data_IF_280318932440
#
_entry.id   IF_280318932440
#
_cell.length_a   1.000
_cell.length_b   1.000
_cell.length_c   1.000
_cell.angle_alpha   90.00
_cell.angle_beta   90.00
_cell.angle_gamma   90.00
#
_symmetry.space_group_name_H-M   'P 1'
#
loop_
_entity.id
_entity.type
_entity.pdbx_description
1 polymer ?
#
# COMPACT_ATOMS: atom_id res chain seq x y z
N UNK A 1 -18.10 22.15 -8.47
CA UNK A 1 -17.16 21.38 -8.18
C UNK A 1 -15.94 21.97 -8.03
N UNK A 2 -15.38 21.54 -6.58
CA UNK A 2 -14.71 22.86 -5.80
C UNK A 2 -13.29 22.53 -6.37
N UNK A 3 -12.94 22.80 -7.54
CA UNK A 3 -11.47 23.32 -8.14
C UNK A 3 -10.31 23.75 -6.71
N UNK A 4 -9.64 22.72 -6.39
CA UNK A 4 -8.06 22.67 -5.79
C UNK A 4 -7.20 23.06 -6.49
N UNK A 5 -6.37 24.45 -6.72
CA UNK A 5 -5.33 24.21 -7.49
C UNK A 5 -3.85 23.59 -6.79
N UNK A 6 -4.16 23.37 -5.62
CA UNK A 6 -3.25 22.77 -4.86
C UNK A 6 -3.27 21.34 -4.70
N UNK A 7 -4.07 20.38 -5.52
CA UNK A 7 -4.17 18.86 -5.40
C UNK A 7 -4.38 18.50 -6.93
N UNK A 8 -2.60 18.40 -7.09
CA UNK A 8 -2.53 18.47 -8.81
C UNK A 8 -2.64 16.85 -9.09
N UNK A 9 -2.16 15.79 -8.02
CA UNK A 9 -1.63 14.48 -8.15
C UNK A 9 -2.14 13.32 -6.62
N UNK A 10 -2.64 12.32 -6.74
CA UNK A 10 -3.34 11.63 -5.53
C UNK A 10 -2.44 11.53 -4.10
N UNK A 11 -0.85 11.88 -4.17
CA UNK A 11 -0.46 12.42 -3.11
C UNK A 11 -0.20 13.57 -2.80
N UNK A 12 -1.18 15.01 -3.35
CA UNK A 12 -1.25 15.83 -2.34
C UNK A 12 -2.27 15.90 -1.82
N UNK A 13 -3.40 14.97 -2.00
CA UNK A 13 -4.78 14.60 -1.29
C UNK A 13 -4.69 14.96 -0.16
N UNK A 14 -3.85 13.80 0.52
CA UNK A 14 -3.86 13.84 1.73
C UNK A 14 -2.95 14.88 2.65
N UNK A 15 -2.51 15.69 1.84
CA UNK A 15 -1.27 16.34 2.81
C UNK A 15 -2.28 17.87 2.52
N UNK A 16 -2.83 17.94 1.34
CA UNK A 16 -3.57 19.75 1.86
C UNK A 16 -4.64 19.11 2.29
N UNK A 17 -5.33 17.94 2.24
CA UNK A 17 -6.89 18.07 3.32
C UNK A 17 -6.40 17.61 5.01
N UNK A 18 -5.29 17.27 5.27
CA UNK A 18 -4.46 17.56 6.70
C UNK A 18 -4.38 18.62 7.04
N UNK A 19 -4.31 19.62 6.31
CA UNK A 19 -3.82 20.75 6.44
C UNK A 19 -4.92 22.00 6.36
N UNK A 20 -6.11 21.14 5.86
CA UNK A 20 -7.73 22.59 5.75
C UNK A 20 -8.38 21.72 6.46
N UNK A 21 -9.03 20.54 6.64
CA UNK A 21 -9.55 19.79 7.57
C UNK A 21 -9.10 18.45 8.45
N UNK A 22 -8.23 18.96 9.48
CA UNK A 22 -7.59 18.11 10.13
C UNK A 22 -8.28 16.69 10.82
N UNK A 23 -9.03 16.91 11.83
CA UNK A 23 -9.73 15.64 12.10
C UNK A 23 -11.30 15.51 11.20
N UNK A 24 -11.38 15.56 10.06
CA UNK A 24 -12.82 14.99 9.37
C UNK A 24 -12.23 13.71 8.96
N UNK A 25 -13.27 13.16 8.52
CA UNK A 25 -13.74 11.66 7.63
C UNK A 25 -13.06 11.41 6.96
N UNK A 26 -11.44 11.11 6.77
CA UNK A 26 -10.72 10.80 5.47
C UNK A 26 -11.72 9.32 4.82
N UNK A 27 -11.31 8.49 5.59
CA UNK A 27 -12.03 6.94 5.68
C UNK A 27 -12.62 6.58 6.51
N UNK A 28 -13.62 5.52 6.06
CA UNK A 28 -14.53 4.56 6.89
C UNK A 28 -14.53 3.30 6.17
N UNK A 29 -14.23 2.33 7.68
CA UNK A 29 -14.09 0.85 6.86
C UNK A 29 -15.15 0.41 8.33
N UNK A 30 -16.04 -0.11 8.20
CA UNK A 30 -16.95 -0.66 8.97
C UNK A 30 -16.96 0.19 10.10
N UNK A 31 -16.60 0.19 11.19
CA UNK A 31 -16.54 0.89 12.65
C UNK A 31 -15.35 1.82 12.88
N UNK A 32 -14.36 1.53 11.90
CA UNK A 32 -12.93 2.30 11.60
C UNK A 32 -13.21 3.54 10.85
N UNK A 33 -12.71 4.13 11.79
CA UNK A 33 -12.34 6.00 10.84
C UNK A 33 -10.87 6.22 10.64
N UNK A 34 -10.41 6.90 10.13
CA UNK A 34 -9.44 7.49 9.88
C UNK A 34 -9.36 8.89 9.35
N UNK A 35 -8.72 9.99 10.08
CA UNK A 35 -8.62 11.17 9.72
C UNK A 35 -8.25 12.14 8.58
N UNK A 36 -8.25 12.73 8.06
CA UNK A 36 -7.39 13.19 7.11
C UNK A 36 -6.08 13.82 7.44
N UNK A 37 -5.87 14.16 8.80
CA UNK A 37 -4.49 14.31 9.63
C UNK A 37 -3.94 13.16 10.19
N UNK A 38 -4.28 11.89 10.17
CA UNK A 38 -3.92 10.27 10.32
C UNK A 38 -3.55 9.56 9.19
N UNK A 39 -4.47 10.04 7.85
CA UNK A 39 -4.14 9.35 6.68
C UNK A 39 -2.58 9.96 6.35
N UNK A 40 -2.42 11.42 6.62
CA UNK A 40 -1.43 11.81 5.50
C UNK A 40 -0.23 11.28 6.68
N UNK A 41 -0.40 11.37 8.40
CA UNK A 41 1.15 10.64 9.00
C UNK A 41 1.68 9.05 8.79
N UNK A 42 0.30 8.14 8.72
CA UNK A 42 0.43 6.87 8.57
C UNK A 42 1.00 6.67 7.20
N UNK A 43 0.45 7.35 5.75
CA UNK A 43 1.32 7.01 4.73
C UNK A 43 2.20 8.04 4.57
N UNK A 44 2.74 8.59 5.24
CA UNK A 44 4.21 9.34 5.36
C UNK A 44 5.17 8.44 5.98
N UNK A 45 4.62 7.84 7.01
CA UNK A 45 5.68 6.73 8.11
C UNK A 45 5.72 5.60 6.50
N UNK A 46 4.52 5.23 6.06
CA UNK A 46 4.65 4.04 5.24
C UNK A 46 6.00 4.41 3.80
N UNK A 47 5.53 5.47 3.40
CA UNK A 47 5.95 5.77 2.71
C UNK A 47 7.90 5.91 2.55
N UNK A 48 8.10 6.08 3.69
CA UNK A 48 9.40 6.28 4.30
C UNK A 48 9.83 4.80 4.44
N UNK A 49 9.26 4.33 5.23
CA UNK A 49 9.45 2.70 5.70
C UNK A 49 9.93 2.01 4.03
N UNK A 50 8.89 2.32 2.81
CA UNK A 50 9.35 1.42 1.97
C UNK A 50 10.35 1.85 1.04
N UNK A 51 10.57 3.30 0.94
CA UNK A 51 12.02 3.77 1.03
C UNK A 51 13.23 3.12 1.31
N UNK A 52 12.79 2.98 2.53
CA UNK A 52 14.08 2.31 3.21
C UNK A 52 14.20 0.40 2.81
N UNK A 53 13.29 0.18 2.38
CA UNK A 53 13.25 -1.08 2.27
C UNK A 53 13.69 -1.37 0.55
N UNK A 54 14.24 0.00 -0.23
CA UNK A 54 14.86 -0.29 -0.77
C UNK A 54 13.15 0.21 -2.18
N UNK A 55 12.37 0.78 -2.42
CA UNK A 55 11.37 0.69 -3.26
C UNK A 55 11.48 2.05 -3.60
N UNK A 56 11.58 2.17 -5.22
CA UNK A 56 11.77 3.46 -6.22
C UNK A 56 11.00 3.97 -6.52
N UNK A 57 11.15 5.12 -7.17
CA UNK A 57 9.84 5.42 -8.33
C UNK A 57 9.94 4.38 -9.14
N UNK A 58 8.63 4.36 -9.93
CA UNK A 58 8.30 3.02 -10.80
C UNK A 58 8.22 2.05 -10.25
N UNK A 59 9.05 1.36 -9.19
CA UNK A 59 8.96 0.09 -8.80
C UNK A 59 7.24 -0.34 -8.43
N UNK A 60 7.31 -1.85 -8.28
CA UNK A 60 6.08 -2.34 -8.25
C UNK A 60 5.66 -3.24 -6.68
N UNK A 61 4.53 -2.47 -6.33
CA UNK A 61 4.27 -2.73 -4.81
C UNK A 61 2.72 -3.12 -4.92
N UNK A 62 2.46 -4.59 -4.51
CA UNK A 62 1.40 -5.52 -4.88
C UNK A 62 0.79 -5.54 -3.84
N UNK A 63 -0.84 -5.72 -3.45
CA UNK A 63 -1.81 -5.59 -2.80
C UNK A 63 -2.59 -7.13 -3.02
N UNK A 64 -2.34 -8.16 -2.08
CA UNK A 64 -3.00 -9.20 -2.25
C UNK A 64 -3.95 -9.07 -0.88
N UNK A 65 -5.34 -8.75 -0.63
CA UNK A 65 -5.55 -8.36 0.91
C UNK A 65 -7.37 -8.10 0.27
N UNK A 66 -8.21 -8.43 1.34
CA UNK A 66 -9.30 -7.61 1.30
C UNK A 66 -9.33 -6.11 1.60
N UNK A 67 -10.43 -5.49 1.56
CA UNK A 67 -10.48 -4.46 1.90
C UNK A 67 -10.49 -3.61 3.01
N UNK A 68 -9.72 -2.59 3.08
CA UNK A 68 -9.13 -2.08 4.56
C UNK A 68 -8.74 -1.00 4.74
N UNK A 69 -8.73 -0.21 5.70
CA UNK A 69 -8.42 1.36 5.70
C UNK A 69 -6.26 0.90 5.39
N UNK A 70 -5.49 0.42 5.56
CA UNK A 70 -4.48 -0.13 5.39
C UNK A 70 -4.34 -0.06 3.92
N UNK A 71 -5.29 -0.39 3.14
CA UNK A 71 -5.46 -0.82 2.00
C UNK A 71 -4.75 0.55 1.11
N UNK A 72 -5.74 1.21 1.65
CA UNK A 72 -5.67 3.08 1.02
C UNK A 72 -4.80 3.82 1.68
N UNK A 73 -4.02 3.40 2.83
CA UNK A 73 -2.72 4.21 3.56
C UNK A 73 -1.33 3.47 2.50
N UNK A 74 -1.29 2.46 2.26
CA UNK A 74 -0.75 1.97 1.29
C UNK A 74 -0.34 2.41 -0.20
N UNK A 75 -2.03 2.65 -0.63
CA UNK A 75 -2.19 3.14 -2.26
C UNK A 75 -1.22 4.99 -2.15
N UNK A 76 -2.17 5.92 -0.67
CA UNK A 76 -1.27 6.96 -0.58
C UNK A 76 0.41 6.97 -0.22
N UNK A 77 0.62 6.27 0.21
CA UNK A 77 2.23 5.64 0.54
C UNK A 77 2.59 5.58 -0.42
N UNK A 78 2.39 4.47 -1.24
CA UNK A 78 2.95 4.25 -2.94
C UNK A 78 3.37 5.86 -4.11
N UNK A 79 1.63 6.19 -3.88
CA UNK A 79 1.73 7.47 -4.55
C UNK A 79 2.81 8.71 -4.28
N UNK A 80 3.12 8.74 -2.64
CA UNK A 80 4.03 9.45 -2.17
C UNK A 80 5.32 9.48 -2.73
N UNK A 81 5.43 8.38 -3.28
CA UNK A 81 6.98 8.05 -3.44
C UNK A 81 7.24 7.68 -5.23
N UNK A 82 6.27 7.55 -5.61
CA UNK A 82 5.85 7.45 -7.14
C UNK A 82 6.15 5.92 -7.66
N UNK A 83 5.60 4.93 -6.92
CA UNK A 83 5.79 3.78 -6.42
C UNK A 83 4.45 3.42 -7.31
N UNK A 84 4.15 1.96 -8.40
CA UNK A 84 3.27 1.83 -9.11
C UNK A 84 2.35 0.79 -7.89
N UNK A 85 1.07 0.63 -7.63
CA UNK A 85 0.24 -0.36 -6.83
C UNK A 85 -0.38 -1.04 -7.85
N UNK A 86 -0.05 -2.41 -7.21
CA UNK A 86 -0.52 -3.17 -8.42
C UNK A 86 -1.87 -4.44 -7.18
N UNK A 87 -2.76 -4.09 -7.53
CA UNK A 87 -4.06 -4.32 -6.60
C UNK A 87 -4.33 -6.04 -6.94
N UNK A 88 -4.22 -6.86 -6.56
CA UNK A 88 -4.52 -8.01 -6.89
C UNK A 88 -5.82 -8.59 -6.69
N UNK A 89 -7.17 -9.05 -7.13
CA UNK A 89 -8.04 -9.13 -7.16
C UNK A 89 -8.23 -10.87 -6.07
N UNK A 90 -8.36 -10.63 -4.60
CA UNK A 90 -8.46 -11.38 -4.15
C UNK A 90 -9.00 -13.00 -4.09
N UNK A 91 -10.20 -12.92 -5.46
CA UNK A 91 -10.54 -13.87 -5.81
C UNK A 91 -9.97 -14.80 -6.60
N UNK A 92 -9.41 -14.51 -7.30
CA UNK A 92 -7.92 -15.36 -7.74
C UNK A 92 -7.41 -16.23 -7.52
N UNK A 93 -7.51 -17.18 -8.12
CA UNK A 93 -6.47 -18.78 -7.21
C UNK A 93 -4.57 -18.45 -7.82
N UNK A 94 -4.44 -19.20 -6.84
CA UNK A 94 -2.99 -19.23 -7.04
C UNK A 94 -2.40 -18.88 -8.11
N UNK A 95 -2.65 -19.91 -9.71
CA UNK A 95 -1.83 -19.82 -10.57
C UNK A 95 -2.12 -18.30 -11.11
N UNK A 96 -3.24 -17.65 -11.56
CA UNK A 96 -3.07 -16.60 -11.67
C UNK A 96 -3.04 -15.07 -10.72
N UNK A 97 -2.76 -15.41 -9.78
CA UNK A 97 -2.12 -14.85 -8.47
C UNK A 97 -0.51 -14.80 -9.25
N UNK A 98 0.02 -15.95 -8.89
CA UNK A 98 1.88 -16.37 -9.51
C UNK A 98 1.88 -15.57 -10.69
N UNK A 99 1.43 -15.65 -11.96
CA UNK A 99 0.91 -15.06 -13.57
C UNK A 99 1.48 -13.39 -12.85
N UNK A 100 0.21 -12.70 -12.13
CA UNK A 100 0.36 -11.58 -11.67
C UNK A 100 1.44 -10.73 -11.29
N UNK A 101 2.01 -11.68 -10.26
CA UNK A 101 3.13 -11.21 -9.62
C UNK A 101 4.31 -10.64 -9.79
N UNK A 102 3.95 -12.19 -10.86
CA UNK A 102 5.63 -11.69 -12.08
C UNK A 102 5.61 -11.20 -13.54
N UNK A 103 4.30 -11.27 -13.66
CA UNK A 103 4.13 -10.33 -14.63
C UNK A 103 4.56 -8.85 -14.97
N UNK A 104 3.43 -8.65 -13.79
CA UNK A 104 4.29 -6.76 -12.89
C UNK A 104 5.70 -7.04 -12.96
N UNK A 105 6.33 -7.82 -12.81
CA UNK A 105 7.75 -7.64 -11.84
C UNK A 105 7.42 -6.99 -10.44
N UNK A 106 6.97 -7.88 -9.65
CA UNK A 106 7.04 -7.26 -8.30
C UNK A 106 7.69 -7.40 -7.62
N UNK A 107 8.18 -6.62 -6.41
CA UNK A 107 9.12 -6.54 -5.84
C UNK A 107 9.38 -6.45 -4.03
N UNK A 108 7.69 -6.01 -3.91
CA UNK A 108 7.29 -6.11 -2.49
C UNK A 108 6.11 -6.68 -2.40
N UNK A 109 5.60 -6.76 -1.83
CA UNK A 109 3.83 -7.38 -1.57
C UNK A 109 3.54 -7.18 -0.10
N UNK A 110 2.11 -6.77 -0.41
CA UNK A 110 1.32 -7.05 1.21
C UNK A 110 0.31 -7.40 1.09
N UNK A 111 0.77 -8.84 2.31
CA UNK A 111 -0.29 -9.89 2.40
C UNK A 111 -1.42 -9.70 3.36
N UNK A 112 -2.81 -9.70 3.22
CA UNK A 112 -3.58 -10.08 3.54
C UNK A 112 -4.10 -11.40 4.78
N UNK A 113 -4.42 -11.53 5.98
CA UNK A 113 -3.85 -13.12 6.66
C UNK A 113 -4.68 -14.16 6.06
N UNK A 114 -5.67 -13.98 5.37
CA UNK A 114 -6.44 -15.11 4.60
C UNK A 114 -5.55 -15.45 3.55
N UNK A 115 -5.11 -15.02 2.88
CA UNK A 115 -3.77 -15.14 1.70
C UNK A 115 -2.35 -15.65 1.88
N UNK A 116 -2.08 -16.03 3.38
CA UNK A 116 -1.34 -16.37 3.78
C UNK A 116 -0.60 -17.96 2.82
N UNK A 117 -1.37 -18.85 2.93
CA UNK A 117 -1.42 -19.98 2.62
C UNK A 117 -1.87 -20.35 1.53
N UNK A 118 -2.16 -19.34 0.19
CA UNK A 118 -1.62 -18.95 -0.91
C UNK A 118 -0.62 -18.69 -1.20
N UNK A 119 -0.13 -17.85 -1.14
CA UNK A 119 1.26 -17.44 -1.04
C UNK A 119 2.08 -18.15 -1.09
N UNK A 120 2.17 -18.55 0.35
CA UNK A 120 3.31 -19.60 1.18
C UNK A 120 3.35 -21.02 -0.81
N UNK A 121 1.78 -21.19 -1.29
CA UNK A 121 1.95 -22.21 -2.13
C UNK A 121 2.41 -21.83 -3.09
N UNK A 122 3.27 -20.90 -3.60
CA UNK A 122 3.39 -20.37 -5.08
C UNK A 122 4.73 -19.49 -4.60
N UNK A 123 5.48 -19.69 -3.58
CA UNK A 123 6.68 -19.37 -3.37
C UNK A 123 7.74 -18.99 -3.70
N UNK A 124 8.22 -20.28 -4.74
CA UNK A 124 8.99 -20.94 -5.51
C UNK A 124 8.91 -20.04 -6.95
N UNK A 125 7.57 -19.73 -7.51
CA UNK A 125 7.32 -19.38 -8.91
C UNK A 125 7.51 -17.50 -8.51
N UNK A 126 7.49 -16.71 -7.51
CA UNK A 126 7.66 -15.49 -7.19
C UNK A 126 8.92 -14.86 -6.72
N UNK A 127 10.30 -15.59 -7.04
CA UNK A 127 11.49 -15.24 -6.66
C UNK A 127 11.93 -14.00 -6.82
N UNK A 128 11.38 -12.90 -7.50
CA UNK A 128 11.61 -11.73 -8.04
C UNK A 128 10.96 -10.57 -6.52
N UNK A 129 10.12 -11.42 -5.95
CA UNK A 129 9.65 -10.83 -4.64
C UNK A 129 10.65 -10.65 -3.54
N UNK A 130 11.27 -9.45 -3.00
CA UNK A 130 12.35 -9.10 -1.97
C UNK A 130 11.50 -9.26 -0.48
N UNK A 131 10.59 -8.76 -1.00
CA UNK A 131 10.05 -8.38 0.75
C UNK A 131 8.17 -8.53 0.99
N UNK A 132 8.14 -9.57 2.00
CA UNK A 132 7.03 -9.74 1.92
C UNK A 132 6.31 -8.87 3.53
N UNK A 133 5.31 -8.90 3.66
CA UNK A 133 4.79 -8.10 4.60
C UNK A 133 3.31 -8.26 4.85
N UNK A 134 3.38 -8.78 5.53
CA UNK A 134 1.75 -8.97 6.44
C UNK A 134 0.92 -8.41 7.20
N UNK A 135 -0.41 -8.07 6.64
CA UNK A 135 -0.91 -6.97 7.57
C UNK A 135 -1.96 -7.58 9.36
N UNK A 136 -1.43 -8.34 8.95
CA UNK A 136 -2.03 -9.11 10.22
C UNK A 136 -0.84 -9.86 10.93
N UNK A 137 -0.54 -9.68 12.41
CA UNK A 137 0.51 -10.06 13.56
C UNK A 137 0.43 -11.24 13.85
N UNK A 138 -0.80 -12.08 13.70
CA UNK A 138 -1.41 -13.24 14.31
C UNK A 138 -0.63 -14.65 14.08
N UNK A 139 -0.68 -14.14 12.41
CA UNK A 139 -0.13 -15.42 11.71
C UNK A 139 1.42 -15.35 11.85
N UNK A 140 2.19 -14.68 11.91
CA UNK A 140 3.69 -14.24 12.06
C UNK A 140 4.15 -15.25 13.31
N UNK A 141 3.39 -15.08 14.56
CA UNK A 141 3.85 -15.97 15.61
C UNK A 141 3.27 -17.14 15.34
N UNK A 142 3.42 -18.07 14.53
CA UNK A 142 2.60 -19.51 13.84
C UNK A 142 3.50 -19.57 13.07
N UNK A 143 4.82 -19.33 12.13
CA UNK A 143 5.35 -19.79 11.11
C UNK A 143 6.66 -18.96 11.26
N UNK A 144 8.06 -19.70 10.66
CA UNK A 144 9.13 -19.54 10.33
C UNK A 144 9.23 -18.39 9.20
N UNK A 145 8.82 -18.04 8.50
CA UNK A 145 9.01 -17.38 7.45
C UNK A 145 8.95 -15.26 7.88
N UNK A 146 10.09 -14.98 6.93
CA UNK A 146 10.87 -14.02 6.94
C UNK A 146 9.88 -12.54 6.63
N UNK A 147 8.37 -12.93 6.89
CA UNK A 147 7.68 -11.73 6.48
C UNK A 147 7.67 -11.17 7.48
N UNK A 148 7.91 -9.37 7.02
CA UNK A 148 7.47 -8.14 7.81
C UNK A 148 6.16 -8.40 8.53
N UNK A 149 5.72 -7.78 9.91
CA UNK A 149 4.76 -6.81 10.34
C UNK A 149 4.25 -5.93 10.41
N UNK A 150 3.31 -5.77 9.49
CA UNK A 150 3.00 -4.40 9.00
C UNK A 150 2.68 -3.52 10.21
N UNK A 151 1.98 -4.08 11.35
CA UNK A 151 2.16 -3.42 12.53
C UNK A 151 2.54 -2.21 13.39
N UNK A 152 4.15 -2.91 13.22
CA UNK A 152 5.25 -2.24 14.02
C UNK A 152 6.40 -2.33 13.31
N UNK A 153 7.14 -2.98 12.05
CA UNK A 153 7.95 -2.70 11.23
C UNK A 153 8.38 -1.45 10.74
N UNK A 154 6.41 -0.79 10.25
CA UNK A 154 6.80 0.81 10.06
C UNK A 154 6.97 1.73 10.83
N UNK A 155 6.91 1.69 11.84
CA UNK A 155 6.53 2.36 13.49
C UNK A 155 7.99 3.26 13.85
N UNK A 156 8.77 2.88 13.16
CA UNK A 156 10.39 3.28 13.51
C UNK A 156 10.50 4.31 12.67
N UNK A 157 10.00 4.64 11.51
CA UNK A 157 10.23 5.84 10.52
C UNK A 157 9.68 6.57 10.87
N UNK A 158 10.05 7.93 9.94
CA UNK A 158 9.98 9.40 10.21
C UNK A 158 8.36 9.12 9.51
N UNK A 159 7.22 10.08 9.90
CA UNK A 159 5.76 10.97 9.95
C UNK A 159 5.72 12.19 9.09
N UNK A 160 6.88 12.52 8.77
CA UNK A 160 7.14 13.70 7.74
C UNK A 160 7.31 13.29 6.25
N UNK A 161 6.60 13.72 5.30
CA UNK A 161 6.23 14.11 4.06
C UNK A 161 7.49 13.41 3.65
N UNK A 162 7.63 12.60 2.75
CA UNK A 162 9.31 11.88 2.01
C UNK A 162 9.36 13.29 0.70
N UNK A 163 10.48 13.35 1.04
CA UNK A 163 11.47 14.77 0.04
C UNK A 163 11.55 14.08 -1.28
N UNK A 164 10.49 13.97 -1.75
CA UNK A 164 10.50 13.57 -3.80
C UNK A 164 9.15 14.42 -4.27
N UNK A 165 9.70 14.89 -5.11
CA UNK A 165 9.22 15.92 -6.32
C UNK A 165 8.30 14.68 -6.86
N UNK A 166 6.58 15.53 -6.74
CA UNK A 166 5.87 14.70 -7.65
C UNK A 166 5.14 15.68 -8.61
N UNK A 167 4.93 14.95 -10.00
CA UNK A 167 4.86 16.25 -11.07
C UNK A 167 3.25 15.67 -11.83
N UNK A 168 2.56 16.38 -12.08
CA UNK A 168 1.31 16.22 -12.81
C UNK A 168 1.59 15.08 -13.79
N UNK A 169 2.34 15.07 -14.30
CA UNK A 169 2.65 14.20 -15.82
C UNK A 169 3.56 13.03 -15.28
N UNK A 170 3.39 12.47 -13.84
CA UNK A 170 3.63 11.80 -13.36
C UNK A 170 2.40 10.71 -13.61
N UNK A 171 2.08 9.86 -14.15
CA UNK A 171 1.12 8.66 -14.29
C UNK A 171 0.55 7.12 -13.62
N UNK A 172 -0.45 7.77 -12.34
CA UNK A 172 -0.63 6.26 -11.52
C UNK A 172 -1.75 6.05 -12.33
N UNK A 173 -2.92 5.27 -12.40
CA UNK A 173 -4.11 5.08 -12.37
C UNK A 173 -4.09 3.40 -12.40
N UNK A 174 -4.41 2.38 -11.39
CA UNK A 174 -5.26 1.56 -11.37
C UNK A 174 -6.58 1.36 -10.50
N UNK A 175 -7.56 1.59 -11.40
CA UNK A 175 -8.67 2.05 -10.17
C UNK A 175 -9.38 0.19 -10.93
N UNK A 176 -9.48 -0.13 -9.71
CA UNK A 176 -10.62 -1.46 -10.46
C UNK A 176 -11.91 -0.89 -9.82
N UNK A 177 -12.86 -1.22 -10.36
CA UNK A 177 -14.11 -1.53 -10.17
C UNK A 177 -14.18 -2.89 -11.06
N UNK A 178 -14.82 -3.91 -9.52
CA UNK A 178 -15.41 -4.59 -9.96
C UNK A 178 -16.83 -5.44 -9.04
N UNK A 179 -17.78 -4.57 -9.61
CA UNK A 179 -18.97 -4.51 -9.22
C UNK A 179 -19.16 -5.93 -9.14
N UNK A 180 -19.88 -6.50 -8.68
CA UNK A 180 -20.64 -8.03 -8.63
C UNK A 180 -22.33 -7.82 -7.93
#
# INVERSE_FOLDING_TARGET
MIHNDEISTLADLPTVQARQLPDNRALVFRDEILTYSQLELQSNRLANALLAQGVREQSRVALLAKDSLNSYVILFACAKIKAVLVTINWRLAAPEVSYILRDANVETLFIGAEFHSLVTSIRDEISNIKTFISLDKTFLEKTEQEWLDYSSWHQQYSNLKPDITISPIYSVVQMRSAHF
#
